data_IF_299509613863
#
_entry.id   IF_299509613863
#
_cell.length_a   1.000
_cell.length_b   1.000
_cell.length_c   1.000
_cell.angle_alpha   90.00
_cell.angle_beta   90.00
_cell.angle_gamma   90.00
#
_symmetry.space_group_name_H-M   'P 1'
#
loop_
_entity.id
_entity.type
_entity.pdbx_description
1 polymer ?
#
# COMPACT_ATOMS: atom_id res chain seq x y z
N UNK A 1 2.86 -10.59 -11.77
CA UNK A 1 3.80 -11.76 -12.03
C UNK A 1 3.03 -12.61 -11.43
N UNK A 2 3.31 -13.97 -11.09
CA UNK A 2 3.19 -15.44 -11.18
C UNK A 2 3.89 -15.53 -9.88
N UNK A 3 5.19 -14.86 -9.72
CA UNK A 3 5.74 -15.23 -8.45
C UNK A 3 5.75 -14.08 -7.40
N UNK A 4 5.10 -13.24 -8.18
CA UNK A 4 4.88 -12.32 -6.61
C UNK A 4 3.39 -12.10 -6.55
N UNK A 5 2.52 -12.38 -5.16
CA UNK A 5 1.52 -12.41 -5.28
C UNK A 5 0.84 -10.71 -5.36
N UNK A 6 0.00 -10.92 -5.72
CA UNK A 6 -1.17 -9.67 -5.81
C UNK A 6 -0.94 -9.24 -4.50
N UNK A 7 -1.61 -7.57 -4.83
CA UNK A 7 -1.73 -6.80 -3.28
C UNK A 7 -3.02 -7.52 -3.04
N UNK A 8 -3.35 -7.71 -1.54
CA UNK A 8 -4.69 -8.58 -0.77
C UNK A 8 -4.67 -7.42 0.45
N UNK A 9 -6.01 -7.42 0.80
CA UNK A 9 -6.34 -6.59 1.96
C UNK A 9 -7.48 -7.46 2.67
N UNK A 10 -7.65 -7.83 3.99
CA UNK A 10 -8.62 -8.24 5.04
C UNK A 10 -8.56 -7.67 5.91
N UNK A 11 -9.87 -7.91 6.97
CA UNK A 11 -9.86 -7.02 8.16
C UNK A 11 -10.33 -8.27 8.47
N UNK A 12 -9.61 -7.83 10.18
CA UNK A 12 -10.42 -9.10 10.84
C UNK A 12 -10.65 -7.91 12.20
N UNK A 13 -11.59 -8.17 12.83
CA UNK A 13 -12.10 -6.87 13.81
C UNK A 13 -12.02 -5.92 13.56
N UNK A 14 -11.00 -5.11 14.09
CA UNK A 14 -10.64 -3.47 13.83
C UNK A 14 -8.95 -3.26 12.69
N UNK A 15 -8.70 -4.74 12.81
CA UNK A 15 -7.66 -4.24 12.14
C UNK A 15 -7.48 -4.89 10.90
N UNK A 16 -6.68 -4.02 9.54
CA UNK A 16 -7.09 -4.25 8.31
C UNK A 16 -5.33 -4.66 8.15
N UNK A 17 -5.07 -5.78 7.39
CA UNK A 17 -4.45 -6.44 6.83
C UNK A 17 -4.06 -6.46 5.33
N UNK A 18 -2.69 -5.55 5.12
CA UNK A 18 -2.70 -5.34 3.73
C UNK A 18 -1.02 -6.15 2.74
N UNK A 19 -0.94 -7.30 2.24
CA UNK A 19 -0.06 -7.71 1.91
C UNK A 19 0.06 -8.05 0.02
N UNK A 20 1.64 -7.87 -0.50
CA UNK A 20 1.58 -8.19 -1.70
C UNK A 20 2.45 -7.47 -2.17
N UNK A 21 2.80 -7.83 -3.40
CA UNK A 21 3.75 -6.72 -4.31
C UNK A 21 2.84 -6.08 -5.35
N UNK A 22 3.39 -5.12 -5.83
CA UNK A 22 2.88 -4.35 -7.08
C UNK A 22 3.98 -4.18 -8.08
N UNK A 23 3.95 -3.97 -9.32
CA UNK A 23 4.37 -3.64 -10.19
C UNK A 23 4.50 -2.66 -10.82
N UNK A 24 5.80 -2.04 -11.26
CA UNK A 24 5.54 -0.55 -12.22
C UNK A 24 4.91 0.51 -11.50
N UNK A 25 4.80 0.38 -10.00
CA UNK A 25 4.33 1.46 -9.61
C UNK A 25 5.15 2.94 -9.70
N UNK A 26 4.64 4.22 -10.03
CA UNK A 26 5.21 5.64 -10.83
C UNK A 26 4.61 6.25 -9.66
N UNK A 27 5.60 7.11 -8.87
CA UNK A 27 5.52 8.18 -7.79
C UNK A 27 4.11 9.23 -8.41
N UNK A 28 2.99 9.25 -7.01
CA UNK A 28 2.12 9.93 -7.29
C UNK A 28 0.95 8.98 -8.04
N UNK A 29 0.96 8.27 -8.12
CA UNK A 29 0.09 7.59 -8.78
C UNK A 29 -1.01 6.17 -8.01
N UNK A 30 -2.01 6.26 -8.12
CA UNK A 30 -3.00 5.68 -6.84
C UNK A 30 -2.58 4.13 -7.34
N UNK A 31 -2.08 3.18 -6.58
CA UNK A 31 -1.92 1.78 -6.78
C UNK A 31 -3.51 0.90 -7.48
N UNK A 32 -3.82 1.46 -5.87
CA UNK A 32 -4.92 0.88 -5.55
C UNK A 32 -6.15 1.22 -4.02
N UNK A 33 -7.25 2.07 -4.51
CA UNK A 33 -7.81 2.10 -3.55
C UNK A 33 -8.90 1.49 -2.29
N UNK A 34 -9.09 1.38 -1.31
CA UNK A 34 -9.63 0.64 -0.02
C UNK A 34 -10.61 0.83 -0.08
N UNK A 35 -11.78 0.17 -0.07
CA UNK A 35 -13.18 0.26 0.17
C UNK A 35 -13.87 1.19 1.67
N UNK A 36 -14.57 1.59 1.53
CA UNK A 36 -15.22 2.21 2.93
C UNK A 36 -14.88 0.95 3.58
N UNK A 37 -14.82 1.36 5.04
CA UNK A 37 -14.57 0.53 6.39
C UNK A 37 -13.14 -0.17 6.53
N UNK A 38 -12.63 -0.22 5.38
CA UNK A 38 -11.11 -0.80 5.53
C UNK A 38 -10.04 0.59 5.37
N UNK A 39 -10.54 1.91 5.53
CA UNK A 39 -9.69 2.94 5.31
C UNK A 39 -9.13 3.22 6.92
N UNK A 40 -7.95 3.78 6.97
CA UNK A 40 -7.15 4.30 8.37
C UNK A 40 -7.90 5.26 8.64
N UNK A 41 -8.13 6.02 9.83
CA UNK A 41 -8.47 7.51 10.92
C UNK A 41 -7.57 8.28 10.38
N UNK A 42 -6.52 8.20 10.57
CA UNK A 42 -5.61 9.29 9.83
C UNK A 42 -4.84 8.65 8.43
N UNK A 43 -3.95 9.95 8.11
CA UNK A 43 -3.39 9.54 6.85
C UNK A 43 -2.20 8.84 7.61
N UNK A 44 -1.76 7.54 6.47
CA UNK A 44 -0.79 6.88 7.18
C UNK A 44 0.75 7.31 5.93
N UNK A 45 1.58 7.20 6.69
CA UNK A 45 2.95 7.70 5.98
C UNK A 45 3.90 6.02 6.25
N UNK A 46 4.22 5.33 4.78
CA UNK A 46 5.01 4.05 5.39
C UNK A 46 5.99 4.21 4.48
N UNK A 47 7.52 3.39 4.51
CA UNK A 47 8.53 3.22 4.05
C UNK A 47 8.38 1.59 3.89
N UNK A 48 8.50 1.17 2.48
CA UNK A 48 7.94 0.28 2.08
C UNK A 48 9.93 0.00 1.35
N UNK A 49 9.77 -1.39 0.87
CA UNK A 49 11.06 -2.07 -0.27
C UNK A 49 10.21 -1.63 -1.56
N UNK A 50 11.12 -1.08 -2.39
CA UNK A 50 11.13 -0.65 -3.88
C UNK A 50 12.04 -1.20 -4.40
N UNK A 51 12.38 -2.28 -5.02
CA UNK A 51 13.32 -3.42 -5.25
C UNK A 51 14.34 -3.15 -4.52
N UNK A 52 15.57 -2.64 -5.25
CA UNK A 52 16.83 -2.64 -4.08
C UNK A 52 16.85 -1.00 -2.84
N UNK A 53 15.86 -0.31 -3.09
CA UNK A 53 15.01 0.95 -2.74
C UNK A 53 14.25 0.94 -1.72
N UNK A 54 13.74 2.42 -0.78
CA UNK A 54 12.83 2.55 0.05
C UNK A 54 12.03 3.20 -0.24
N UNK A 55 10.69 3.19 -0.50
CA UNK A 55 9.88 4.12 -1.13
C UNK A 55 8.91 4.44 0.12
N UNK A 56 8.45 5.75 -0.15
CA UNK A 56 7.40 6.21 0.52
C UNK A 56 6.02 5.91 0.18
N UNK A 57 5.19 5.44 0.69
CA UNK A 57 3.61 4.71 0.34
C UNK A 57 2.87 5.59 1.35
N UNK A 58 2.02 6.66 1.36
CA UNK A 58 0.46 6.92 1.66
C UNK A 58 -0.78 5.94 1.64
N UNK A 59 -1.03 5.86 2.51
CA UNK A 59 -2.52 5.39 3.15
C UNK A 59 -3.47 6.46 3.40
N UNK A 60 -4.16 7.36 2.30
CA UNK A 60 -5.16 8.39 2.32
C UNK A 60 -6.37 8.15 3.14
N UNK A 61 -7.12 9.43 3.89
CA UNK A 61 -8.58 8.96 3.89
C UNK A 61 -9.78 8.66 3.25
N UNK A 62 -9.11 8.87 2.14
CA UNK A 62 -10.36 7.94 1.02
C UNK A 62 -9.64 6.71 0.63
N UNK A 63 -9.33 6.50 0.96
CA UNK A 63 -8.44 4.84 1.11
C UNK A 63 -7.18 4.50 -0.03
N UNK A 64 -6.95 5.88 -0.84
CA UNK A 64 -6.09 5.31 -1.84
C UNK A 64 -4.54 5.46 -1.19
N UNK A 65 -3.78 4.42 -2.24
CA UNK A 65 -2.94 3.84 -1.91
C UNK A 65 -2.04 4.31 -2.05
N UNK A 66 -0.97 5.64 -2.22
CA UNK A 66 -0.20 5.95 -3.08
C UNK A 66 1.51 6.20 -2.74
N UNK A 67 2.16 5.98 -3.96
CA UNK A 67 3.48 5.97 -3.62
C UNK A 67 4.26 7.32 -3.79
N UNK A 68 4.48 7.86 -2.76
CA UNK A 68 4.84 9.52 -3.15
C UNK A 68 6.44 9.40 -3.88
N UNK A 69 7.16 8.93 -3.22
CA UNK A 69 8.39 8.19 -3.75
C UNK A 69 8.66 7.79 -4.20
N UNK A 70 9.05 6.70 -5.71
CA UNK A 70 9.26 5.38 -5.88
C UNK A 70 10.72 6.03 -6.98
N UNK A 71 11.76 5.34 -6.26
CA UNK A 71 13.43 5.60 -7.24
C UNK A 71 13.17 4.31 -8.27
N UNK A 72 12.49 3.21 -8.20
CA UNK A 72 12.58 2.28 -9.13
C UNK A 72 10.93 2.34 -9.57
N UNK A 73 10.99 1.84 -10.74
CA UNK A 73 9.48 1.78 -11.20
C UNK A 73 8.86 0.07 -11.19
N UNK A 74 10.26 -1.05 -10.85
CA UNK A 74 10.50 -2.35 -10.80
C UNK A 74 9.00 -3.14 -10.03
N UNK A 75 9.19 -2.92 -8.64
CA UNK A 75 7.88 -4.21 -7.95
C UNK A 75 8.28 -3.49 -6.51
N UNK A 76 6.89 -3.15 -5.70
CA UNK A 76 6.53 -2.29 -4.60
C UNK A 76 5.99 -3.38 -3.65
N UNK A 77 6.54 -3.47 -3.10
CA UNK A 77 6.15 -4.29 -1.48
C UNK A 77 5.08 -3.67 -0.70
N UNK A 78 3.87 -4.46 -0.45
CA UNK A 78 2.90 -3.16 -0.23
C UNK A 78 2.53 -4.28 1.14
N UNK A 79 3.33 -4.11 2.47
CA UNK A 79 2.85 -5.18 4.17
C UNK A 79 2.64 -3.82 4.72
N UNK A 80 1.69 -3.77 5.20
CA UNK A 80 1.63 -2.80 6.67
C UNK A 80 -0.13 -3.63 7.17
N UNK A 81 -0.04 -2.63 8.01
CA UNK A 81 -1.38 -3.27 9.30
C UNK A 81 -1.67 -2.11 10.01
N UNK A 82 -3.25 -1.72 9.69
CA UNK A 82 -3.24 -0.57 10.98
C UNK A 82 -4.81 -0.92 11.23
N UNK A 83 -5.28 -0.19 12.87
CA UNK A 83 -6.80 -0.10 12.72
C UNK A 83 -7.44 0.95 12.35
N UNK A 84 -8.92 0.24 11.90
CA UNK A 84 -9.76 1.20 11.56
C UNK A 84 -10.52 1.93 12.80
N UNK A 85 -11.02 2.57 12.44
CA UNK A 85 -11.85 3.87 13.70
C UNK A 85 -12.92 3.09 14.20
#
# INVERSE_FOLDING_TARGET
>A
TTQYGPVRYRKIGSIVHIAGLTTQASANSVIFTLPVGYRPPNHLILWVSNSNNLARLDIQLNGDVVPVTAPSTSWVSVFCTFMVA
#
